data_IF_945765678585
#
_entry.id   IF_945765678585
#
_cell.length_a   1.000
_cell.length_b   1.000
_cell.length_c   1.000
_cell.angle_alpha   90.00
_cell.angle_beta   90.00
_cell.angle_gamma   90.00
#
_symmetry.space_group_name_H-M   'P 1'
#
loop_
_entity.id
_entity.type
_entity.pdbx_description
1 polymer ?
#
# COMPACT_ATOMS: atom_id res chain seq x y z
N UNK A 1 -19.51 1.36 -11.38
CA UNK A 1 -18.84 1.97 -10.81
C UNK A 1 -17.83 3.57 -11.81
N UNK A 2 -17.76 4.64 -11.43
CA UNK A 2 -17.42 5.57 -12.42
C UNK A 2 -15.56 5.71 -11.91
N UNK A 3 -15.10 6.91 -12.76
CA UNK A 3 -13.85 6.99 -12.22
C UNK A 3 -13.91 8.08 -11.30
N UNK A 4 -14.38 9.13 -11.02
CA UNK A 4 -14.87 9.80 -9.65
C UNK A 4 -15.29 9.18 -8.68
N UNK A 5 -16.32 8.27 -8.65
CA UNK A 5 -16.09 7.30 -7.40
C UNK A 5 -14.82 6.69 -6.93
N UNK A 6 -14.00 6.33 -7.95
CA UNK A 6 -12.80 5.45 -7.05
C UNK A 6 -11.66 6.61 -6.74
N UNK A 7 -11.66 8.23 -7.60
CA UNK A 7 -10.81 8.87 -6.75
C UNK A 7 -10.93 9.09 -5.65
N UNK A 8 -13.16 9.46 -5.13
CA UNK A 8 -13.05 9.64 -3.87
C UNK A 8 -12.83 8.67 -2.90
N UNK A 9 -13.23 6.96 -3.57
CA UNK A 9 -12.57 6.25 -2.32
C UNK A 9 -11.09 6.31 -2.58
N UNK A 10 -10.36 6.45 -3.20
CA UNK A 10 -9.39 5.97 -2.72
C UNK A 10 -8.25 7.24 -2.01
N UNK A 11 -9.27 8.50 -2.46
CA UNK A 11 -9.22 10.02 -1.32
C UNK A 11 -8.92 9.40 -0.36
N UNK A 12 -10.23 8.97 -0.23
CA UNK A 12 -10.81 8.86 0.88
C UNK A 12 -9.87 7.72 1.98
N UNK A 13 -9.33 7.05 1.47
CA UNK A 13 -8.70 5.47 2.32
C UNK A 13 -7.10 6.65 2.61
N UNK A 14 -6.69 7.20 1.60
CA UNK A 14 -5.69 8.26 2.20
C UNK A 14 -5.97 8.72 3.39
N UNK A 15 -6.75 9.24 3.28
CA UNK A 15 -7.43 10.45 4.85
C UNK A 15 -7.63 9.47 5.78
N UNK A 16 -8.64 8.44 5.45
CA UNK A 16 -8.51 7.57 7.03
C UNK A 16 -6.93 6.73 7.41
N UNK A 17 -6.08 6.31 6.78
CA UNK A 17 -4.69 5.67 6.74
C UNK A 17 -4.13 6.89 7.38
N UNK A 18 -3.91 8.24 7.10
CA UNK A 18 -3.49 8.97 8.08
C UNK A 18 -4.13 9.59 9.86
N UNK A 19 -5.73 9.12 9.74
CA UNK A 19 -6.34 9.88 11.00
C UNK A 19 -6.34 8.53 11.81
N UNK A 20 -5.86 7.06 11.69
CA UNK A 20 -5.72 6.50 12.81
C UNK A 20 -4.39 6.15 13.09
N UNK A 21 -5.03 6.33 15.25
CA UNK A 21 -3.31 6.88 16.44
C UNK A 21 -3.81 5.34 16.71
N UNK A 22 -2.60 5.10 17.83
CA UNK A 22 -1.61 5.26 17.41
C UNK A 22 -1.15 4.39 16.20
N UNK A 23 -0.07 5.36 15.23
CA UNK A 23 0.73 4.34 14.29
C UNK A 23 2.53 4.08 14.59
N UNK A 24 2.66 3.47 15.25
CA UNK A 24 4.07 2.86 15.90
C UNK A 24 5.39 3.66 14.88
N UNK A 25 5.78 4.55 14.92
CA UNK A 25 6.68 5.45 14.00
C UNK A 25 6.40 5.76 12.64
N UNK A 26 5.23 6.08 12.70
CA UNK A 26 4.33 6.67 11.07
C UNK A 26 4.00 7.49 11.72
N UNK A 27 3.78 8.44 10.39
CA UNK A 27 2.61 9.91 10.68
C UNK A 27 1.45 9.21 11.38
N UNK A 28 0.92 10.17 12.05
CA UNK A 28 -1.04 9.59 12.12
C UNK A 28 -0.99 11.29 12.81
N UNK A 29 -2.55 10.82 13.22
CA UNK A 29 -2.93 12.15 13.74
C UNK A 29 -2.35 13.16 15.09
N UNK A 30 -2.06 11.95 15.52
CA UNK A 30 -1.35 12.06 17.48
C UNK A 30 0.22 12.36 17.36
N UNK A 31 0.71 12.25 16.12
CA UNK A 31 2.15 12.00 16.08
C UNK A 31 3.23 11.75 14.62
N UNK A 32 3.82 13.00 14.19
CA UNK A 32 4.60 12.39 13.59
C UNK A 32 5.90 11.29 13.15
N UNK A 33 5.51 10.19 14.08
CA UNK A 33 6.30 9.09 13.93
C UNK A 33 7.66 9.41 14.32
N UNK A 34 8.49 8.46 12.86
CA UNK A 34 9.84 8.63 13.36
C UNK A 34 10.19 10.33 12.37
N UNK A 35 9.63 10.46 11.79
CA UNK A 35 9.52 11.98 11.02
C UNK A 35 9.83 13.19 11.14
N UNK A 36 10.80 13.95 10.72
CA UNK A 36 10.99 15.25 10.94
C UNK A 36 10.82 16.12 9.93
N UNK A 37 9.83 15.90 9.01
CA UNK A 37 10.10 16.46 7.40
C UNK A 37 8.60 16.03 6.87
N UNK A 38 7.57 15.80 7.73
CA UNK A 38 6.46 15.70 7.26
C UNK A 38 5.19 15.38 8.34
N UNK A 39 4.40 15.58 8.62
CA UNK A 39 3.43 15.88 9.57
C UNK A 39 1.69 15.37 8.84
N UNK A 40 0.81 15.26 9.96
CA UNK A 40 -0.49 15.08 9.44
C UNK A 40 -1.34 15.84 8.58
N UNK A 41 -0.95 17.22 8.34
CA UNK A 41 -1.32 18.30 7.41
C UNK A 41 -0.69 18.03 6.10
N UNK A 42 0.62 18.11 6.18
CA UNK A 42 1.15 17.26 5.04
C UNK A 42 0.86 16.19 3.87
N UNK A 43 0.39 15.32 4.66
CA UNK A 43 -0.27 13.95 4.31
C UNK A 43 -1.72 14.33 3.86
N UNK A 44 -2.40 15.37 4.51
CA UNK A 44 -3.71 15.53 3.81
C UNK A 44 -3.33 16.18 2.49
N UNK A 45 -2.45 17.49 2.36
CA UNK A 45 -2.27 17.65 1.24
C UNK A 45 -1.82 16.96 0.25
N UNK A 46 -1.35 16.01 0.54
CA UNK A 46 -0.32 14.91 -0.31
C UNK A 46 -1.80 14.03 -0.98
N UNK A 47 -2.36 13.94 -0.12
CA UNK A 47 -4.12 13.20 -0.51
C UNK A 47 -4.59 13.85 -1.50
N UNK A 48 -4.61 15.19 -1.56
CA UNK A 48 -5.92 15.89 -1.89
C UNK A 48 -5.33 16.21 -3.36
N UNK A 49 -3.72 16.28 -3.44
CA UNK A 49 -3.23 16.15 -4.53
C UNK A 49 -3.68 15.11 -5.62
N UNK A 50 -3.14 14.13 -5.02
CA UNK A 50 -3.60 12.80 -5.76
C UNK A 50 -4.87 12.66 -6.09
N UNK A 51 -6.07 13.18 -6.18
CA UNK A 51 -7.50 12.92 -6.33
C UNK A 51 -7.43 12.84 -7.93
N UNK A 52 -7.51 13.86 -8.56
CA UNK A 52 -6.90 13.26 -10.28
C UNK A 52 -6.32 12.23 -10.60
N UNK A 53 -4.76 12.12 -10.15
CA UNK A 53 -4.47 10.90 -10.87
C UNK A 53 -4.81 9.63 -10.50
N UNK A 54 -5.95 9.69 -9.38
CA UNK A 54 -6.62 8.47 -9.14
C UNK A 54 -7.47 8.33 -10.50
N UNK A 55 -8.48 9.59 -10.81
CA UNK A 55 -9.20 9.16 -11.68
C UNK A 55 -8.47 9.19 -13.01
N UNK A 56 -7.11 9.44 -13.38
CA UNK A 56 -6.47 9.47 -14.24
C UNK A 56 -6.61 7.59 -14.45
N UNK A 57 -5.99 7.30 -13.60
CA UNK A 57 -5.58 5.55 -13.76
C UNK A 57 -7.03 4.74 -13.84
N UNK A 58 -8.01 5.39 -13.50
CA UNK A 58 -9.41 4.54 -13.38
C UNK A 58 -9.77 4.91 -15.40
N UNK A 59 -9.68 5.78 -15.33
CA UNK A 59 -9.99 6.13 -17.27
C UNK A 59 -8.60 5.46 -17.91
N UNK A 60 -7.10 5.44 -18.29
CA UNK A 60 -6.40 4.74 -18.41
C UNK A 60 -6.57 3.05 -18.80
N UNK A 61 -6.73 2.48 -17.66
CA UNK A 61 -7.27 0.76 -17.16
C UNK A 61 -8.59 0.49 -18.10
N UNK A 62 -9.69 1.88 -18.52
CA UNK A 62 -10.77 1.57 -19.41
C UNK A 62 -10.45 1.72 -20.54
N UNK A 63 -9.50 2.56 -20.97
CA UNK A 63 -9.51 3.17 -22.56
C UNK A 63 -8.02 2.18 -23.19
N UNK A 64 -7.44 1.46 -22.44
CA UNK A 64 -6.62 1.10 -22.75
C UNK A 64 -6.21 -0.29 -22.48
N UNK A 65 -5.84 -1.43 -23.53
CA UNK A 65 -5.55 -2.70 -23.62
C UNK A 65 -4.73 -3.21 -22.41
N UNK A 66 -5.00 -3.86 -21.53
CA UNK A 66 -4.80 -4.86 -20.30
C UNK A 66 -3.25 -5.69 -20.80
N UNK A 67 -3.23 -6.40 -21.56
CA UNK A 67 -2.71 -7.12 -21.88
C UNK A 67 -1.37 -6.82 -23.26
N UNK A 68 -1.54 -5.41 -23.46
CA UNK A 68 -0.47 -4.60 -23.68
C UNK A 68 0.95 -4.57 -23.32
N UNK A 69 1.54 -4.91 -24.02
CA UNK A 69 3.47 -4.71 -23.72
C UNK A 69 3.62 -3.44 -22.83
N UNK A 70 2.93 -2.20 -23.24
CA UNK A 70 3.13 -0.56 -22.81
C UNK A 70 2.13 -0.38 -21.68
N UNK A 71 1.22 -1.30 -21.09
CA UNK A 71 0.11 -0.50 -20.03
C UNK A 71 0.75 -0.42 -19.04
N UNK A 72 1.92 -1.00 -18.54
CA UNK A 72 2.70 -0.74 -17.40
C UNK A 72 3.66 0.29 -17.62
N UNK A 73 4.39 -0.09 -18.92
CA UNK A 73 5.19 1.53 -19.05
C UNK A 73 4.51 2.67 -18.98
N UNK A 74 3.10 2.66 -19.74
CA UNK A 74 2.78 4.31 -19.83
C UNK A 74 1.92 4.38 -19.06
N UNK A 75 1.25 3.60 -17.56
CA UNK A 75 1.17 3.73 -16.15
C UNK A 75 2.23 4.37 -15.54
N UNK A 76 3.40 3.59 -15.31
CA UNK A 76 4.37 4.73 -14.61
C UNK A 76 4.83 6.35 -14.98
N UNK A 77 4.51 6.75 -16.38
CA UNK A 77 4.25 7.82 -16.69
C UNK A 77 3.28 8.94 -16.11
N UNK A 78 2.16 8.17 -16.25
CA UNK A 78 1.00 8.99 -15.46
C UNK A 78 1.37 9.04 -14.02
N UNK A 79 2.09 7.84 -13.53
CA UNK A 79 2.72 7.91 -11.90
C UNK A 79 3.79 9.05 -11.75
N UNK A 80 4.78 8.97 -12.84
CA UNK A 80 5.72 10.12 -12.48
C UNK A 80 5.13 11.57 -12.26
N UNK A 81 4.14 11.65 -13.20
CA UNK A 81 3.49 13.02 -13.35
C UNK A 81 2.86 13.32 -11.73
N UNK A 82 2.05 12.19 -11.40
CA UNK A 82 1.49 12.10 -10.16
C UNK A 82 2.72 12.73 -8.59
N UNK A 83 3.93 12.19 -8.61
CA UNK A 83 4.40 12.46 -8.20
C UNK A 83 5.16 13.74 -7.73
N UNK A 84 4.84 14.67 -9.20
CA UNK A 84 5.30 15.79 -9.35
C UNK A 84 4.63 16.84 -8.59
N UNK A 85 3.04 16.04 -8.75
CA UNK A 85 1.91 17.15 -8.03
C UNK A 85 2.19 16.81 -6.90
N UNK A 86 2.52 15.78 -6.60
CA UNK A 86 2.65 15.49 -5.17
C UNK A 86 3.82 16.22 -4.36
N UNK A 87 4.96 16.32 -4.84
CA UNK A 87 5.70 16.77 -4.56
C UNK A 87 5.70 18.20 -4.26
N UNK A 88 5.18 18.91 -5.86
CA UNK A 88 4.67 20.46 -5.26
C UNK A 88 3.68 21.28 -4.34
N UNK A 89 2.44 19.86 -4.24
CA UNK A 89 1.69 20.10 -2.87
C UNK A 89 2.45 19.89 -1.78
N UNK A 90 3.94 19.02 -1.48
CA UNK A 90 4.03 18.68 -0.08
C UNK A 90 5.75 19.41 -0.06
N UNK A 91 5.69 20.82 -0.63
CA UNK A 91 6.84 21.46 -0.52
C UNK A 91 8.51 20.31 -0.62
N UNK A 92 8.15 19.46 -1.79
CA UNK A 92 9.37 18.39 -2.13
C UNK A 92 9.62 17.12 -1.27
N UNK A 93 8.36 17.12 -0.30
CA UNK A 93 8.56 15.94 0.86
C UNK A 93 7.80 14.86 0.16
N UNK A 94 8.60 13.39 0.47
CA UNK A 94 7.97 12.52 -0.21
C UNK A 94 6.70 11.64 0.94
N UNK A 95 5.62 11.87 0.37
CA UNK A 95 4.58 11.83 1.22
C UNK A 95 4.12 9.89 1.10
N UNK A 96 3.44 10.07 -0.40
CA UNK A 96 2.71 9.60 -0.99
C UNK A 96 3.46 8.31 -2.27
N UNK A 97 5.25 8.50 -2.54
CA UNK A 97 5.22 8.08 -3.77
C UNK A 97 4.76 6.33 -3.56
N UNK A 98 5.25 5.68 -2.72
CA UNK A 98 4.55 4.21 -2.52
C UNK A 98 3.19 4.12 -2.71
N UNK A 99 2.62 4.93 -2.41
CA UNK A 99 1.00 4.52 -2.67
C UNK A 99 0.43 4.95 -4.05
N UNK A 100 1.18 6.38 -4.65
CA UNK A 100 1.36 6.61 -6.27
C UNK A 100 1.19 5.28 -7.13
N UNK A 101 2.37 4.76 -6.81
CA UNK A 101 3.27 3.37 -7.02
C UNK A 101 1.76 2.24 -6.63
N UNK A 102 1.62 1.42 -5.72
CA UNK A 102 0.62 0.42 -5.74
C UNK A 102 -1.46 1.28 -6.26
N UNK A 103 -2.04 2.06 -5.42
CA UNK A 103 -2.74 2.46 -6.03
C UNK A 103 -3.29 2.81 -7.71
N UNK A 104 -1.83 3.37 -8.21
CA UNK A 104 -1.92 3.57 -9.74
C UNK A 104 -2.62 1.93 -10.65
N UNK A 105 -1.75 1.24 -10.02
CA UNK A 105 -1.88 -0.28 -10.40
C UNK A 105 -3.20 -0.81 -10.07
N UNK A 106 -3.59 -1.13 -8.85
CA UNK A 106 -4.56 -1.49 -8.31
C UNK A 106 -5.85 -1.22 -8.89
N UNK A 107 -6.05 0.10 -9.34
CA UNK A 107 -6.93 1.10 -10.01
C UNK A 107 -7.08 1.03 -11.31
N UNK A 108 -5.96 0.52 -11.86
CA UNK A 108 -5.71 0.93 -13.40
C UNK A 108 -6.26 -0.78 -13.53
N UNK A 109 -5.80 -1.67 -12.89
CA UNK A 109 -6.27 -3.27 -13.24
C UNK A 109 -7.39 -3.53 -13.10
N UNK A 110 -7.97 -2.86 -11.53
CA UNK A 110 -9.26 -2.93 -11.63
C UNK A 110 -10.55 -2.57 -12.45
N UNK A 111 -10.16 -1.03 -13.01
CA UNK A 111 -11.17 -0.64 -13.87
C UNK A 111 -10.74 -1.43 -15.31
N UNK A 112 -9.63 -2.00 -16.07
CA UNK A 112 -9.92 -2.90 -16.85
C UNK A 112 -11.12 -4.82 -16.68
N UNK A 113 -10.76 -4.78 -15.08
CA UNK A 113 -11.15 -6.42 -15.08
C UNK A 113 -12.49 -5.58 -15.58
N UNK A 114 -13.22 -4.46 -14.72
CA UNK A 114 -14.75 -4.10 -14.28
C UNK A 114 -15.68 -4.04 -16.11
N UNK A 115 -14.43 -4.56 -16.79
CA UNK A 115 -15.04 -4.39 -18.47
C UNK A 115 -15.14 -5.72 -19.09
N UNK A 116 -15.07 -6.46 -18.11
CA UNK A 116 -14.97 -8.11 -18.33
C UNK A 116 -16.04 -8.62 -17.50
N UNK A 117 -15.97 -7.97 -16.23
CA UNK A 117 -17.38 -8.47 -15.59
C UNK A 117 -18.30 -7.61 -14.66
N UNK A 118 -19.26 -8.27 -13.89
CA UNK A 118 -20.13 -7.17 -13.25
C UNK A 118 -19.79 -7.25 -12.01
N UNK A 119 -19.16 -7.97 -11.34
CA UNK A 119 -18.73 -8.70 -9.59
C UNK A 119 -17.33 -9.12 -10.14
N UNK A 120 -16.43 -8.16 -8.66
CA UNK A 120 -14.77 -8.45 -8.77
C UNK A 120 -14.83 -9.65 -7.77
N UNK A 121 -13.94 -10.54 -8.50
CA UNK A 121 -13.39 -11.99 -8.01
C UNK A 121 -11.88 -10.84 -7.21
N UNK A 122 -11.91 -11.41 -5.98
CA UNK A 122 -10.33 -10.27 -5.50
C UNK A 122 -8.95 -11.39 -5.62
N UNK A 123 -8.94 -12.71 -6.01
CA UNK A 123 -7.97 -13.84 -6.50
C UNK A 123 -8.19 -13.45 -7.76
N UNK A 124 -8.87 -13.13 -8.91
CA UNK A 124 -8.37 -12.87 -10.14
C UNK A 124 -7.86 -11.52 -10.40
N UNK A 125 -8.64 -10.68 -9.60
CA UNK A 125 -7.73 -9.49 -9.29
C UNK A 125 -6.11 -9.35 -9.25
N UNK A 126 -5.83 -10.04 -8.01
CA UNK A 126 -4.74 -10.14 -7.91
C UNK A 126 -3.48 -11.31 -9.01
N UNK A 127 -4.44 -12.15 -9.59
CA UNK A 127 -3.78 -13.03 -10.57
C UNK A 127 -3.19 -11.45 -12.07
N UNK A 128 -4.13 -11.08 -12.32
CA UNK A 128 -4.86 -10.23 -13.17
C UNK A 128 -3.31 -8.76 -12.77
N UNK A 129 -3.15 -8.48 -11.73
CA UNK A 129 -1.71 -7.35 -11.19
C UNK A 129 -0.97 -8.07 -11.03
N UNK A 130 -0.33 -9.48 -10.96
CA UNK A 130 0.85 -10.12 -10.65
C UNK A 130 1.20 -10.29 -12.48
N UNK A 131 0.44 -10.82 -13.16
CA UNK A 131 0.37 -10.75 -14.49
C UNK A 131 1.17 -9.19 -15.39
N UNK A 132 0.41 -8.59 -14.97
CA UNK A 132 0.67 -6.80 -14.97
C UNK A 132 1.99 -6.23 -14.86
N UNK A 133 2.55 -7.08 -13.61
CA UNK A 133 3.71 -6.72 -13.11
C UNK A 133 4.65 -7.26 -13.38
N UNK A 134 4.61 -8.60 -14.08
CA UNK A 134 5.39 -9.63 -14.02
C UNK A 134 6.90 -8.82 -14.99
N UNK A 135 6.81 -8.01 -15.92
CA UNK A 135 8.59 -6.95 -15.91
C UNK A 135 8.81 -6.54 -14.65
N UNK A 136 8.53 -6.55 -13.90
CA UNK A 136 9.20 -5.97 -12.54
C UNK A 136 10.39 -7.57 -11.94
N UNK A 137 10.27 -8.29 -12.87
CA UNK A 137 10.76 -9.14 -12.03
C UNK A 137 12.23 -9.42 -12.68
N UNK A 138 12.53 -8.72 -14.01
CA UNK A 138 13.53 -8.30 -14.44
C UNK A 138 13.87 -7.16 -14.33
N UNK A 139 13.31 -5.99 -13.68
CA UNK A 139 13.77 -4.94 -13.23
C UNK A 139 14.42 -5.06 -11.80
N UNK A 140 13.99 -6.03 -10.60
CA UNK A 140 14.55 -6.56 -9.73
C UNK A 140 16.06 -7.39 -9.76
N UNK A 141 16.24 -7.83 -11.17
CA UNK A 141 17.41 -8.86 -11.38
C UNK A 141 18.27 -7.96 -11.70
N UNK A 142 17.88 -7.57 -12.90
CA UNK A 142 18.90 -5.90 -13.70
C UNK A 142 19.36 -5.31 -13.09
N UNK A 143 18.93 -4.67 -11.80
CA UNK A 143 19.86 -4.43 -11.28
C UNK A 143 21.36 -3.65 -11.06
N UNK A 144 21.79 -3.41 -11.97
CA UNK A 144 23.54 -2.93 -12.05
C UNK A 144 23.48 -1.68 -11.44
N UNK A 145 22.94 -0.39 -11.58
CA UNK A 145 22.88 0.66 -11.24
C UNK A 145 21.85 0.86 -10.03
N UNK A 146 22.29 1.08 -9.06
CA UNK A 146 21.78 1.18 -7.45
C UNK A 146 21.56 3.02 -6.96
N UNK A 147 20.12 3.00 -7.67
CA UNK A 147 19.69 4.41 -7.60
C UNK A 147 18.71 4.49 -6.67
N UNK A 148 18.23 3.29 -6.08
CA UNK A 148 17.18 3.49 -4.48
C UNK A 148 17.28 2.88 -3.73
N UNK A 149 16.67 3.37 -2.79
CA UNK A 149 17.00 2.52 -1.22
C UNK A 149 16.24 1.04 -1.52
N UNK A 150 14.70 1.10 -2.16
CA UNK A 150 14.41 -0.48 -2.28
C UNK A 150 15.77 -1.67 -3.22
N UNK A 151 16.49 -0.80 -4.01
CA UNK A 151 17.61 -1.57 -4.44
C UNK A 151 18.54 -1.94 -4.01
N UNK A 152 19.25 -1.24 -3.40
CA UNK A 152 20.06 -1.33 -1.94
C UNK A 152 19.86 -2.59 -1.16
N UNK A 153 18.30 -2.79 -0.55
CA UNK A 153 17.94 -3.46 0.28
C UNK A 153 17.56 -5.04 -0.90
N UNK A 154 17.09 -5.09 -2.13
CA UNK A 154 16.86 -6.24 -2.49
C UNK A 154 18.41 -6.86 -2.29
N UNK A 155 19.51 -6.10 -2.97
CA UNK A 155 20.53 -6.50 -3.05
C UNK A 155 21.47 -7.01 -1.62
N UNK A 156 21.23 -6.68 -0.51
CA UNK A 156 22.08 -7.05 0.44
C UNK A 156 21.58 -8.00 1.28
N UNK A 157 19.57 -7.75 1.34
CA UNK A 157 19.18 -8.69 2.15
C UNK A 157 18.12 -9.74 1.29
N UNK A 158 17.99 -9.60 0.27
CA UNK A 158 17.06 -9.86 -0.58
C UNK A 158 15.23 -9.42 -0.29
N UNK A 159 15.22 -8.08 -0.17
CA UNK A 159 14.15 -7.85 0.40
C UNK A 159 13.39 -6.89 -1.19
N UNK A 160 12.28 -7.80 -1.12
CA UNK A 160 11.58 -7.07 -2.56
C UNK A 160 10.99 -5.90 -2.72
N UNK A 161 10.92 -5.62 -1.38
CA UNK A 161 9.90 -4.51 -0.83
C UNK A 161 8.51 -4.21 -1.66
N UNK A 162 7.69 -3.00 -1.97
CA UNK A 162 6.88 -3.11 -3.08
C UNK A 162 6.91 -3.40 -4.27
N UNK A 163 7.86 -3.54 -4.93
CA UNK A 163 8.09 -4.20 -6.19
C UNK A 163 7.72 -5.65 -5.96
N UNK A 164 7.92 -6.30 -4.62
CA UNK A 164 7.49 -7.52 -4.43
C UNK A 164 5.93 -8.20 -4.18
N UNK A 165 5.61 -6.97 -3.22
CA UNK A 165 3.88 -6.72 -3.13
C UNK A 165 2.77 -6.59 -4.48
N UNK A 166 3.64 -5.80 -5.44
CA UNK A 166 2.93 -6.16 -6.54
C UNK A 166 3.28 -7.68 -7.33
N UNK A 167 4.37 -7.39 -7.66
CA UNK A 167 4.76 -9.19 -8.44
C UNK A 167 3.71 -10.70 -7.55
N UNK A 168 3.56 -10.17 -6.45
CA UNK A 168 2.45 -11.06 -5.81
C UNK A 168 1.50 -11.24 -5.74
N UNK A 169 0.74 -9.68 -6.46
CA UNK A 169 -0.25 -9.39 -7.19
C UNK A 169 -1.14 -8.87 -5.78
N UNK A 170 -0.42 -8.16 -4.98
CA UNK A 170 -1.21 -8.04 -3.67
C UNK A 170 -1.87 -9.00 -2.95
N UNK A 171 -2.13 -9.87 -2.78
CA UNK A 171 -2.39 -11.33 -2.30
C UNK A 171 -2.51 -11.17 -0.94
N UNK A 172 -1.63 -10.33 -0.04
CA UNK A 172 -1.24 -10.09 1.05
C UNK A 172 -2.38 -9.65 1.78
N UNK A 173 -2.81 -8.23 0.89
CA UNK A 173 -3.64 -7.46 0.79
C UNK A 173 -5.63 -7.54 0.75
N UNK A 174 -5.15 -8.39 -0.84
CA UNK A 174 -6.57 -8.66 -1.25
C UNK A 174 -7.02 -9.53 -0.78
N UNK A 175 -6.44 -10.72 -0.22
CA UNK A 175 -6.90 -12.27 -0.19
C UNK A 175 -7.11 -12.62 1.35
N UNK A 176 -5.72 -11.50 2.31
CA UNK A 176 -6.07 -11.81 3.95
C UNK A 176 -6.05 -10.95 4.54
N UNK A 177 -5.64 -9.47 4.32
CA UNK A 177 -5.85 -8.22 5.10
C UNK A 177 -7.42 -7.53 4.81
N UNK A 178 -7.89 -7.63 4.07
CA UNK A 178 -9.13 -7.36 3.87
C UNK A 178 -10.34 -8.31 4.72
N UNK A 179 -9.97 -9.51 4.54
CA UNK A 179 -10.60 -10.57 5.56
C UNK A 179 -10.55 -10.24 6.63
N UNK A 180 -9.07 -10.05 6.70
CA UNK A 180 -9.12 -9.82 8.58
C UNK A 180 -9.27 -8.52 9.52
N UNK A 181 -9.29 -7.70 8.65
CA UNK A 181 -10.73 -6.61 8.86
C UNK A 181 -11.54 -6.52 9.06
N UNK A 182 -12.27 -7.34 7.93
CA UNK A 182 -13.84 -7.60 8.06
C UNK A 182 -13.98 -8.51 9.50
N UNK A 183 -13.07 -9.29 9.64
CA UNK A 183 -13.11 -9.92 11.29
C UNK A 183 -13.05 -9.58 12.04
N UNK A 184 -12.35 -8.32 12.12
CA UNK A 184 -12.03 -7.22 13.58
C UNK A 184 -12.64 -6.08 13.32
N UNK A 185 -13.20 -5.80 12.39
CA UNK A 185 -14.76 -4.95 13.00
C UNK A 185 -16.33 -5.67 13.03
N UNK A 186 -16.42 -7.10 13.34
CA UNK A 186 -17.75 -7.34 14.06
C UNK A 186 -17.27 -7.08 15.33
N UNK A 187 -16.29 -7.09 16.02
CA UNK A 187 -15.83 -7.32 17.36
C UNK A 187 -15.16 -5.96 17.70
N UNK A 188 -14.30 -4.90 16.86
CA UNK A 188 -13.54 -3.99 17.78
C UNK A 188 -13.96 -3.18 16.88
N UNK A 189 -13.90 -1.79 17.27
CA UNK A 189 -13.73 -0.12 16.04
C UNK A 189 -13.12 -0.52 15.29
N UNK A 190 -13.26 0.80 14.29
CA UNK A 190 -12.21 0.49 13.00
C UNK A 190 -11.30 0.99 13.52
N UNK A 191 -10.85 2.00 13.94
CA UNK A 191 -9.58 2.20 14.38
C UNK A 191 -9.03 1.30 14.81
N UNK A 192 -9.21 0.46 15.87
CA UNK A 192 -8.78 -0.16 16.65
C UNK A 192 -8.41 -1.61 16.05
N UNK A 193 -9.22 -1.82 15.23
CA UNK A 193 -9.39 -2.67 14.07
C UNK A 193 -7.62 -2.32 12.58
N UNK A 194 -7.91 -1.47 12.55
CA UNK A 194 -6.35 -1.11 11.47
C UNK A 194 -5.52 -1.04 11.86
N UNK A 195 -5.61 -0.68 13.83
CA UNK A 195 -4.38 -1.03 14.42
C UNK A 195 -4.14 -2.63 14.39
N UNK A 196 -4.54 -2.72 14.65
CA UNK A 196 -4.20 -4.29 14.60
C UNK A 196 -4.12 -5.30 13.31
N UNK A 197 -4.56 -4.73 12.45
CA UNK A 197 -4.38 -5.15 10.83
C UNK A 197 -2.87 -4.40 10.68
N UNK A 198 -2.57 -3.37 11.43
CA UNK A 198 -1.00 -2.69 10.95
C UNK A 198 -0.12 -3.66 11.79
N UNK A 199 -0.19 -4.44 13.24
CA UNK A 199 0.67 -4.97 13.63
C UNK A 199 1.14 -6.30 12.66
N UNK A 200 -0.49 -6.74 12.56
CA UNK A 200 -0.46 -7.85 11.56
C UNK A 200 0.58 -7.45 10.14
N UNK A 201 0.75 -6.72 9.67
CA UNK A 201 1.72 -6.59 8.48
C UNK A 201 2.81 -6.08 8.78
N UNK A 202 2.88 -5.09 9.69
CA UNK A 202 4.27 -5.14 10.12
C UNK A 202 5.08 -6.34 10.74
N UNK A 203 4.47 -7.49 11.30
CA UNK A 203 4.83 -9.02 11.53
C UNK A 203 5.48 -9.79 11.02
N UNK A 204 4.81 -9.42 9.47
CA UNK A 204 5.00 -10.28 8.40
C UNK A 204 5.82 -9.93 6.95
N UNK A 205 5.83 -8.29 6.73
CA UNK A 205 6.34 -7.66 5.67
C UNK A 205 7.82 -7.01 6.20
N UNK A 206 8.69 -7.42 5.07
CA UNK A 206 9.79 -6.46 5.27
C UNK A 206 9.92 -5.22 4.78
N UNK A 207 9.96 -4.34 5.81
CA UNK A 207 9.66 -2.79 5.38
C UNK A 207 11.18 -2.50 5.07
N UNK A 208 11.87 -1.92 3.79
CA UNK A 208 12.73 -2.03 3.45
C UNK A 208 13.11 -0.19 4.10
N UNK A 209 11.84 0.37 4.19
CA UNK A 209 11.96 1.88 4.96
C UNK A 209 12.97 1.72 6.81
N UNK A 210 12.27 0.87 7.62
CA UNK A 210 13.14 0.55 8.46
C UNK A 210 14.60 0.03 8.58
N UNK A 211 14.43 -1.01 7.53
CA UNK A 211 16.25 -1.37 7.14
C UNK A 211 17.14 -0.10 6.95
N UNK A 212 16.22 0.92 6.41
CA UNK A 212 17.45 1.98 5.52
C UNK A 212 17.54 3.56 6.69
N UNK A 213 16.68 3.15 7.65
CA UNK A 213 16.65 4.08 8.81
C UNK A 213 17.38 3.54 10.11
N UNK A 214 17.31 2.44 10.16
CA UNK A 214 18.22 1.62 11.07
C UNK A 214 18.77 0.69 10.71
N UNK A 215 18.36 -0.47 10.62
CA UNK A 215 19.11 -2.13 10.38
C UNK A 215 18.12 -2.96 10.28
N UNK A 216 18.55 -4.12 9.76
CA UNK A 216 18.22 -5.23 9.65
C UNK A 216 17.64 -5.87 11.05
N UNK A 217 18.67 -5.92 12.00
CA UNK A 217 18.25 -5.86 13.28
C UNK A 217 16.47 -5.75 13.75
N UNK A 218 16.79 -4.09 13.80
CA UNK A 218 15.83 -3.76 14.09
C UNK A 218 14.39 -3.87 13.16
N UNK A 219 14.45 -4.30 12.23
CA UNK A 219 12.95 -4.78 11.36
C UNK A 219 12.94 -6.02 12.02
N UNK A 220 13.62 -7.18 12.53
CA UNK A 220 13.26 -8.41 13.16
C UNK A 220 12.49 -8.61 14.44
N UNK A 221 13.30 -7.32 15.54
CA UNK A 221 12.66 -6.79 16.80
C UNK A 221 11.46 -6.17 16.82
N UNK A 222 11.08 -5.47 15.53
CA UNK A 222 9.89 -4.67 15.49
C UNK A 222 8.85 -5.80 14.99
N UNK A 223 9.23 -6.49 14.20
CA UNK A 223 8.44 -7.80 13.44
C UNK A 223 8.14 -9.02 14.47
N UNK A 224 8.97 -9.28 15.72
CA UNK A 224 8.94 -9.94 16.66
C UNK A 224 7.64 -9.11 17.60
N UNK A 225 8.12 -8.24 18.02
CA UNK A 225 7.13 -6.68 18.62
C UNK A 225 5.61 -7.09 18.51
N UNK A 226 5.74 -6.54 16.80
CA UNK A 226 4.16 -6.61 16.56
C UNK A 226 3.59 -8.19 16.21
N UNK A 227 4.29 -9.00 16.11
CA UNK A 227 3.37 -10.35 15.92
C UNK A 227 2.91 -10.68 17.48
N UNK A 228 3.57 -10.32 18.86
CA UNK A 228 3.11 -10.55 19.77
C UNK A 228 2.00 -9.80 20.39
N UNK A 229 2.31 -8.29 19.87
CA UNK A 229 1.03 -7.55 20.05
C UNK A 229 -0.21 -7.98 19.38
N UNK A 230 -0.08 -8.61 18.20
CA UNK A 230 -1.45 -9.29 17.11
C UNK A 230 -1.38 -10.43 17.94
N UNK A 231 -0.58 -11.09 18.02
CA UNK A 231 -1.49 -12.47 18.80
C UNK A 231 -2.19 -12.40 20.17
N UNK A 232 -2.21 -11.30 21.41
CA UNK A 232 -2.21 -11.47 22.67
C UNK A 232 -3.48 -10.64 21.87
N UNK A 233 -3.40 -9.67 21.28
CA UNK A 233 -4.87 -9.09 20.76
C UNK A 233 -5.77 -9.95 20.78
N UNK A 234 -5.52 -11.22 19.45
CA UNK A 234 -6.15 -12.26 19.11
C UNK A 234 -6.71 -12.87 19.85
N UNK A 235 -5.30 -12.93 21.52
CA UNK A 235 -6.28 -14.21 22.29
C UNK A 235 -7.13 -13.38 23.09
N UNK A 236 -7.38 -11.93 23.30
CA UNK A 236 -8.36 -11.53 24.17
C UNK A 236 -9.78 -11.97 23.46
N UNK A 237 -9.29 -11.34 22.28
CA UNK A 237 -10.92 -11.45 21.20
C UNK A 237 -11.76 -12.67 21.47
N UNK A 238 -10.69 -13.88 21.61
CA UNK A 238 -11.37 -15.33 20.81
C UNK A 238 -11.65 -15.57 22.82
N UNK A 239 -11.16 -15.84 23.80
CA UNK A 239 -11.87 -15.73 25.24
C UNK A 239 -13.31 -14.72 25.66
N UNK A 240 -13.11 -13.49 25.15
CA UNK A 240 -14.55 -12.55 25.21
C UNK A 240 -15.51 -13.29 24.20
N UNK A 241 -15.22 -14.13 23.44
CA UNK A 241 -16.66 -14.72 22.39
C UNK A 241 -16.97 -15.82 23.23
N UNK A 242 -16.35 -16.91 24.23
CA UNK A 242 -16.54 -17.85 24.82
C UNK A 242 -17.42 -17.61 25.77
N UNK A 243 -17.32 -16.06 26.77
CA UNK A 243 -18.02 -15.95 27.55
C UNK A 243 -19.37 -15.25 27.63
N UNK A 244 -19.75 -14.85 26.12
CA UNK A 244 -20.82 -14.37 25.75
C UNK A 244 -22.00 -15.55 25.11
#
# INVERSE_FOLDING_TARGET
MNNKEVAKLATKALLYEVTISPKAGLVSRLSNGSHRDMDFYTFIDSALSLSKYFSECFIYGQENDFYSPNFFKNLRDLGKKAEKEMYEATNGINTHKGTIFSMGILISVLAGYLKEVDEIDLKVLSEKIKNMCSPLLNELESTNNFSTYGEKAYKKYHLTGARGLALSGYDIVLLDGINKLKEFTKILDFETSCILLLFYYISILDDTNIVNRANFKTLKEIQMLCKKLYEENIKSLSKEKNKK
#
